data_IF_837610296559
#
_entry.id   IF_837610296559
#
_cell.length_a   1.000
_cell.length_b   1.000
_cell.length_c   1.000
_cell.angle_alpha   90.00
_cell.angle_beta   90.00
_cell.angle_gamma   90.00
#
_symmetry.space_group_name_H-M   'P 1'
#
loop_
_entity.id
_entity.type
_entity.pdbx_description
1 polymer ?
#
# COMPACT_ATOMS: atom_id res chain seq x y z
N UNK A 1 -26.34 34.02 -28.88
CA UNK A 1 -25.95 33.07 -29.21
C UNK A 1 -24.53 33.10 -28.89
N UNK A 2 -24.46 31.97 -27.88
CA UNK A 2 -23.10 31.84 -26.91
C UNK A 2 -22.23 31.24 -27.67
N UNK A 3 -21.04 31.43 -28.28
CA UNK A 3 -20.35 30.41 -28.63
C UNK A 3 -19.43 29.85 -27.30
N UNK A 4 -19.30 28.77 -26.75
CA UNK A 4 -18.59 28.29 -25.76
C UNK A 4 -17.70 27.70 -26.70
N UNK A 5 -16.70 28.08 -27.11
CA UNK A 5 -15.40 27.38 -27.16
C UNK A 5 -14.41 27.04 -26.42
N UNK A 6 -14.52 25.65 -25.33
CA UNK A 6 -14.23 24.72 -24.48
C UNK A 6 -13.32 23.94 -25.24
N UNK A 7 -12.41 23.58 -24.74
CA UNK A 7 -11.12 22.79 -25.19
C UNK A 7 -10.01 24.20 -25.82
N UNK A 8 -9.55 24.80 -25.57
CA UNK A 8 -7.83 25.06 -25.97
C UNK A 8 -7.08 25.91 -25.01
N UNK A 9 -7.28 25.02 -23.77
CA UNK A 9 -6.12 25.43 -22.34
C UNK A 9 -5.51 24.51 -22.00
N UNK A 10 -4.95 23.30 -22.26
CA UNK A 10 -4.39 22.43 -20.78
C UNK A 10 -3.03 22.71 -21.28
N UNK A 11 -2.38 23.82 -20.76
CA UNK A 11 -0.79 24.36 -20.54
C UNK A 11 -0.08 23.10 -19.63
N UNK A 12 0.71 22.38 -20.31
CA UNK A 12 1.66 21.75 -19.81
C UNK A 12 2.38 22.52 -18.15
N UNK A 13 2.01 21.65 -17.11
CA UNK A 13 2.44 22.25 -15.95
C UNK A 13 1.46 22.48 -14.28
N UNK A 14 0.93 20.45 -14.08
CA UNK A 14 1.18 20.32 -12.76
C UNK A 14 2.49 18.96 -12.93
N UNK A 15 3.33 19.22 -12.63
CA UNK A 15 4.73 18.86 -12.23
C UNK A 15 4.00 18.56 -10.67
N UNK A 16 2.80 17.82 -10.42
CA UNK A 16 3.04 17.30 -8.74
C UNK A 16 4.29 17.81 -7.84
N UNK A 17 4.54 18.86 -7.03
CA UNK A 17 5.57 18.46 -6.36
C UNK A 17 5.97 17.67 -5.24
N UNK A 18 4.64 16.80 -5.29
CA UNK A 18 4.29 15.24 -3.81
C UNK A 18 5.08 14.18 -4.62
N UNK A 19 5.07 13.76 -6.19
CA UNK A 19 5.55 12.90 -6.70
C UNK A 19 4.66 11.76 -6.62
N UNK A 20 3.82 11.64 -5.66
CA UNK A 20 3.20 10.00 -5.64
C UNK A 20 2.01 9.77 -7.26
N UNK A 21 2.32 8.43 -7.30
CA UNK A 21 1.26 8.74 -8.67
C UNK A 21 0.05 7.26 -8.76
N UNK A 22 -0.92 7.18 -8.63
CA UNK A 22 -1.60 6.30 -8.66
C UNK A 22 -1.81 5.41 -10.17
N UNK A 23 -2.03 4.46 -10.31
CA UNK A 23 -1.71 3.66 -11.65
C UNK A 23 -3.10 2.99 -12.44
N UNK A 24 -3.49 2.98 -13.42
CA UNK A 24 -4.57 2.90 -14.39
C UNK A 24 -4.05 2.34 -15.35
N UNK A 25 -5.35 1.18 -15.59
CA UNK A 25 -5.06 0.61 -17.36
C UNK A 25 -5.93 1.26 -18.32
N UNK A 26 -5.94 1.18 -19.56
CA UNK A 26 -6.85 1.80 -20.16
C UNK A 26 -7.90 1.63 -20.50
N UNK A 27 -8.91 0.78 -19.73
CA UNK A 27 -9.96 1.50 -19.35
C UNK A 27 -10.52 1.92 -18.33
N UNK A 28 -9.48 2.42 -17.56
CA UNK A 28 -10.13 3.45 -16.38
C UNK A 28 -9.91 2.41 -15.21
N UNK A 29 -9.89 1.29 -15.24
CA UNK A 29 -9.74 0.25 -14.00
C UNK A 29 -8.30 0.32 -13.05
N UNK A 30 -8.37 1.02 -11.69
CA UNK A 30 -7.14 0.94 -10.89
C UNK A 30 -6.41 -0.29 -10.81
N UNK A 31 -5.36 -0.11 -10.99
CA UNK A 31 -4.28 -1.31 -10.52
C UNK A 31 -3.39 -1.55 -9.49
N UNK A 32 -3.16 0.04 -9.14
CA UNK A 32 -2.19 -0.04 -8.01
C UNK A 32 -1.43 0.61 -7.72
N UNK A 33 -0.05 1.01 -7.58
CA UNK A 33 1.00 2.35 -7.43
C UNK A 33 2.28 1.72 -7.75
N UNK A 34 2.62 2.96 -8.14
CA UNK A 34 4.61 2.92 -8.27
C UNK A 34 5.15 2.98 -7.16
N UNK A 35 6.47 3.35 -6.87
CA UNK A 35 7.54 3.76 -5.83
C UNK A 35 6.91 5.06 -4.86
N UNK A 36 6.12 5.69 -5.66
CA UNK A 36 5.77 7.36 -4.30
C UNK A 36 4.18 7.11 -4.31
N UNK A 37 3.57 5.96 -4.38
CA UNK A 37 2.44 5.84 -3.90
C UNK A 37 0.95 6.15 -4.24
N UNK A 38 -0.16 6.52 -3.56
CA UNK A 38 -1.22 6.79 -4.13
C UNK A 38 -1.90 7.77 -4.91
N UNK A 39 -1.20 8.90 -4.10
CA UNK A 39 -1.60 10.49 -3.76
C UNK A 39 -0.66 10.49 -5.50
N UNK A 40 -1.38 12.30 -5.68
CA UNK A 40 -0.58 12.55 -6.90
C UNK A 40 -0.89 12.31 -8.16
N UNK A 41 -0.02 12.45 -9.28
CA UNK A 41 -0.54 12.14 -10.41
C UNK A 41 -0.96 11.09 -11.51
N UNK A 42 -2.09 10.35 -11.60
CA UNK A 42 -2.44 9.36 -12.71
C UNK A 42 -2.27 9.19 -13.56
N UNK A 43 -1.24 7.92 -13.63
CA UNK A 43 -1.03 7.01 -14.80
C UNK A 43 -1.70 6.60 -15.41
N UNK A 44 -1.64 6.12 -16.42
CA UNK A 44 -2.70 5.04 -17.23
C UNK A 44 -1.32 4.35 -17.87
N UNK A 45 -1.14 3.02 -18.14
CA UNK A 45 -0.24 2.32 -18.37
C UNK A 45 -0.74 1.28 -19.10
N UNK A 46 -0.21 -0.24 -19.99
CA UNK A 46 -1.28 -1.13 -20.27
C UNK A 46 -0.36 -2.40 -19.12
N UNK A 47 -1.53 -2.74 -18.60
CA UNK A 47 -1.93 -3.47 -17.35
C UNK A 47 -1.05 -4.75 -17.35
N UNK A 48 -0.75 -5.40 -18.50
CA UNK A 48 0.60 -5.91 -19.15
C UNK A 48 1.78 -5.83 -18.75
N UNK A 49 2.68 -4.48 -18.55
CA UNK A 49 3.33 -3.72 -18.17
C UNK A 49 3.38 -3.03 -16.68
N UNK A 50 2.05 -3.26 -16.32
CA UNK A 50 2.08 -2.70 -14.32
C UNK A 50 2.92 -4.20 -13.34
N UNK A 51 3.55 -3.46 -12.80
CA UNK A 51 4.78 -4.23 -11.65
C UNK A 51 3.88 -3.52 -10.16
N UNK A 52 3.53 -3.87 -9.36
CA UNK A 52 3.25 -3.14 -8.33
C UNK A 52 4.33 -2.60 -7.61
N UNK A 53 4.39 -1.38 -7.08
CA UNK A 53 5.87 -0.81 -6.58
C UNK A 53 6.80 -0.28 -7.47
N UNK A 54 6.57 -0.41 -9.45
CA UNK A 54 7.48 -0.19 -9.85
C UNK A 54 7.90 1.45 -10.00
N UNK A 55 9.19 1.60 -10.43
CA UNK A 55 9.62 3.03 -10.08
C UNK A 55 8.87 4.15 -11.36
N UNK A 56 8.24 5.23 -10.62
CA UNK A 56 7.69 5.78 -11.37
C UNK A 56 8.48 6.76 -12.86
N UNK A 57 9.80 6.36 -12.70
CA UNK A 57 10.58 6.69 -14.02
C UNK A 57 10.32 5.68 -15.10
N UNK A 58 9.83 4.45 -14.47
CA UNK A 58 9.75 3.45 -15.51
C UNK A 58 8.53 3.39 -15.83
N UNK A 59 7.20 3.69 -15.04
CA UNK A 59 5.43 3.84 -15.21
C UNK A 59 5.76 4.86 -16.15
N UNK A 60 6.54 6.14 -16.14
CA UNK A 60 6.33 7.29 -17.32
C UNK A 60 7.22 7.21 -18.79
N UNK A 61 7.67 5.97 -18.56
CA UNK A 61 8.15 5.60 -19.72
C UNK A 61 7.11 4.91 -20.88
N UNK A 62 6.15 3.69 -20.00
CA UNK A 62 4.87 2.92 -20.27
C UNK A 62 3.51 3.74 -20.53
N UNK A 63 3.63 5.10 -20.63
CA UNK A 63 2.11 5.82 -20.68
C UNK A 63 1.64 5.82 -21.66
N UNK A 64 0.50 5.03 -21.79
CA UNK A 64 -0.66 4.90 -22.60
C UNK A 64 -0.92 6.48 -23.05
N UNK A 65 -1.43 6.76 -24.04
CA UNK A 65 -1.95 8.08 -24.64
C UNK A 65 -3.19 8.33 -25.42
N UNK A 66 -3.56 7.15 -25.68
CA UNK A 66 -4.66 6.96 -26.59
C UNK A 66 -5.63 6.71 -25.59
N UNK A 67 -6.24 7.57 -24.61
CA UNK A 67 -6.99 6.54 -23.42
C UNK A 67 -8.37 7.74 -23.59
N UNK A 68 -9.87 6.98 -24.07
CA UNK A 68 -10.96 7.49 -24.24
C UNK A 68 -11.53 7.90 -23.03
N UNK A 69 -12.69 9.01 -23.46
CA UNK A 69 -13.13 10.04 -22.58
C UNK A 69 -14.05 8.83 -21.42
N UNK A 70 -14.52 7.94 -21.58
CA UNK A 70 -15.04 7.24 -20.11
C UNK A 70 -13.88 6.74 -19.60
N UNK A 71 -12.49 6.14 -19.63
CA UNK A 71 -11.68 5.51 -19.37
C UNK A 71 -10.80 6.67 -18.24
N UNK A 72 -11.45 8.17 -18.74
CA UNK A 72 -10.35 9.51 -18.25
C UNK A 72 -11.14 9.76 -17.33
N UNK A 73 -12.59 9.59 -17.23
CA UNK A 73 -14.05 10.10 -16.13
C UNK A 73 -14.22 8.53 -15.47
N UNK A 74 -13.68 7.95 -15.72
CA UNK A 74 -13.86 6.65 -14.65
C UNK A 74 -12.41 6.87 -13.66
N UNK A 75 -11.18 7.36 -14.47
CA UNK A 75 -9.89 7.04 -13.33
C UNK A 75 -10.01 8.54 -12.00
N UNK A 76 -10.98 9.81 -13.27
CA UNK A 76 -10.96 10.95 -12.37
C UNK A 76 -11.92 10.59 -11.01
N UNK A 77 -12.75 10.29 -11.13
CA UNK A 77 -13.63 9.79 -10.43
C UNK A 77 -13.17 9.07 -9.28
N UNK A 78 -11.99 8.02 -9.47
CA UNK A 78 -11.44 7.59 -8.81
C UNK A 78 -10.39 7.86 -7.56
N UNK A 79 -9.74 9.05 -8.38
CA UNK A 79 -8.76 9.71 -7.71
C UNK A 79 -9.14 10.44 -7.46
N UNK A 80 -10.35 11.01 -7.01
CA UNK A 80 -11.08 12.01 -6.71
C UNK A 80 -11.90 11.81 -4.61
N UNK A 81 -11.69 10.48 -4.78
CA UNK A 81 -11.99 9.48 -3.25
C UNK A 81 -10.71 9.03 -3.03
N UNK A 82 -9.45 9.46 -3.84
CA UNK A 82 -8.30 8.69 -2.69
C UNK A 82 -7.95 9.64 -1.88
N UNK A 83 -7.95 10.80 -1.78
CA UNK A 83 -7.40 11.68 -0.37
C UNK A 83 -8.49 11.20 0.92
N UNK A 84 -9.52 10.32 0.77
CA UNK A 84 -9.75 10.20 2.03
C UNK A 84 -9.55 8.43 2.55
N UNK A 85 -8.39 8.14 1.80
CA UNK A 85 -8.18 6.56 1.88
C UNK A 85 -7.54 6.55 3.13
N UNK A 86 -7.48 5.68 4.14
CA UNK A 86 -6.53 6.01 4.98
C UNK A 86 -5.26 5.22 4.33
N UNK A 87 -4.47 5.07 3.35
CA UNK A 87 -3.42 4.89 2.88
C UNK A 87 -2.90 5.76 2.25
N UNK A 88 -3.23 6.96 2.09
CA UNK A 88 -3.10 7.75 1.20
C UNK A 88 -1.40 9.23 1.94
N UNK A 89 -1.73 8.23 3.11
CA UNK A 89 -0.40 9.03 3.36
C UNK A 89 0.97 8.08 3.86
N UNK A 90 0.81 6.69 2.89
CA UNK A 90 1.85 6.04 2.80
C UNK A 90 1.46 4.87 3.81
N UNK A 91 1.05 4.83 5.08
CA UNK A 91 1.05 4.11 6.36
C UNK A 91 -0.02 3.47 7.13
N UNK A 92 -0.43 2.67 7.52
CA UNK A 92 -1.31 2.41 8.48
C UNK A 92 -1.10 2.47 9.71
N UNK A 93 -2.20 2.83 10.48
CA UNK A 93 -2.82 2.67 11.59
C UNK A 93 -3.29 1.66 11.99
N UNK A 94 -3.48 0.75 13.52
CA UNK A 94 -4.43 -0.19 13.45
C UNK A 94 -5.95 -0.07 13.27
N UNK A 95 -6.41 1.49 13.48
CA UNK A 95 -7.69 1.88 13.76
C UNK A 95 -7.78 2.32 12.40
N UNK A 96 -7.56 2.65 11.69
CA UNK A 96 -7.44 2.90 10.00
C UNK A 96 -7.69 1.38 9.36
N UNK A 97 -7.12 0.43 9.51
CA UNK A 97 -7.02 -0.82 8.92
C UNK A 97 -8.25 -1.75 9.42
N UNK A 98 -8.36 -1.30 10.87
CA UNK A 98 -9.76 -2.06 11.26
C UNK A 98 -11.11 -1.33 10.89
N UNK A 99 -10.93 -0.08 10.84
CA UNK A 99 -12.37 0.93 9.78
C UNK A 99 -12.19 0.54 8.59
N UNK A 100 -10.84 0.33 7.65
CA UNK A 100 -11.56 -0.32 6.34
C UNK A 100 -11.68 -1.63 6.16
N UNK A 101 -11.15 -2.79 6.99
CA UNK A 101 -11.90 -4.26 7.18
C UNK A 101 -13.21 -3.73 7.12
N UNK A 102 -13.74 -2.85 7.88
CA UNK A 102 -15.44 -2.69 8.02
C UNK A 102 -16.60 -1.60 6.81
N UNK A 103 -15.34 -1.04 5.82
CA UNK A 103 -16.16 -0.09 5.51
C UNK A 103 -15.44 0.02 4.19
N UNK A 104 -14.56 -0.65 3.75
CA UNK A 104 -13.24 -0.89 2.40
C UNK A 104 -14.15 -1.37 1.86
N UNK A 105 -14.89 -2.53 2.03
CA UNK A 105 -15.44 -3.33 1.08
C UNK A 105 -14.92 -4.07 0.60
N UNK A 106 -13.47 -4.19 0.90
CA UNK A 106 -12.12 -5.50 0.91
C UNK A 106 -11.16 -4.94 -0.74
N UNK A 107 -11.32 -3.38 -0.93
CA UNK A 107 -10.39 -2.78 -1.31
C UNK A 107 -9.00 -3.18 -0.94
N UNK A 108 -8.36 -3.20 -1.97
CA UNK A 108 -6.97 -3.36 -1.43
C UNK A 108 -6.22 -1.97 -1.22
N UNK A 109 -5.28 -2.20 -0.07
CA UNK A 109 -4.34 -0.73 0.61
C UNK A 109 -3.03 -0.73 -0.11
N UNK A 110 -2.24 0.21 0.01
CA UNK A 110 -0.99 0.43 -0.62
C UNK A 110 -0.16 1.14 0.41
N UNK A 111 1.07 0.55 1.22
CA UNK A 111 2.04 0.96 2.13
C UNK A 111 3.43 1.00 1.69
N UNK A 112 4.14 2.35 2.23
CA UNK A 112 5.21 2.25 1.91
C UNK A 112 6.10 1.79 3.23
N UNK A 113 6.93 0.66 2.42
CA UNK A 113 7.70 0.15 3.22
C UNK A 113 8.61 0.52 4.31
N UNK A 114 9.24 1.77 3.63
CA UNK A 114 10.01 2.78 4.66
C UNK A 114 9.18 3.28 6.02
N UNK A 115 8.03 3.27 5.66
CA UNK A 115 7.16 4.01 7.40
C UNK A 115 6.82 2.78 8.07
N UNK A 116 7.13 1.30 7.67
CA UNK A 116 6.57 0.80 8.54
C UNK A 116 8.14 0.67 9.50
N UNK A 117 7.36 0.53 10.75
CA UNK A 117 8.62 0.44 12.30
C UNK A 117 9.08 -1.00 12.07
N UNK A 118 10.42 -1.52 11.64
CA UNK A 118 10.66 -2.55 12.15
C UNK A 118 11.75 -2.98 12.92
N UNK A 119 12.01 -1.39 13.97
CA UNK A 119 13.08 -1.75 14.91
C UNK A 119 13.61 -2.72 15.86
N UNK A 120 12.44 -3.71 16.60
CA UNK A 120 13.27 -4.95 17.29
C UNK A 120 13.70 -6.00 16.18
N UNK A 121 14.28 -5.63 15.00
CA UNK A 121 14.62 -6.64 13.85
C UNK A 121 16.17 -5.56 13.63
N UNK A 122 17.25 -6.46 12.92
CA UNK A 122 18.56 -6.19 12.86
C UNK A 122 18.98 -6.58 11.80
N UNK A 123 20.24 -6.07 11.13
CA UNK A 123 20.77 -7.10 10.29
C UNK A 123 21.14 -8.51 10.32
N UNK A 124 21.98 -8.40 12.13
CA UNK A 124 22.10 -9.93 12.41
C UNK A 124 20.88 -10.90 12.51
N UNK A 125 19.92 -10.04 12.36
CA UNK A 125 18.74 -11.41 12.78
C UNK A 125 18.14 -12.03 11.38
N UNK A 126 19.04 -11.45 10.47
CA UNK A 126 18.66 -11.53 9.03
C UNK A 126 19.62 -12.30 7.44
N UNK A 127 19.94 -12.96 7.00
CA UNK A 127 20.75 -13.47 6.03
C UNK A 127 20.52 -12.80 4.27
N UNK A 128 21.53 -11.76 3.84
CA UNK A 128 21.43 -11.23 2.78
C UNK A 128 20.73 -12.28 1.67
N UNK A 129 19.97 -11.88 0.92
CA UNK A 129 19.13 -12.24 0.00
C UNK A 129 18.18 -13.73 0.17
N UNK A 130 17.81 -13.47 1.73
CA UNK A 130 16.78 -14.91 2.27
C UNK A 130 15.72 -14.34 3.07
N UNK A 131 14.82 -14.80 2.55
CA UNK A 131 13.34 -14.25 2.89
C UNK A 131 13.33 -15.01 4.66
N UNK A 132 13.02 -14.03 5.57
CA UNK A 132 12.59 -14.74 7.10
C UNK A 132 11.03 -14.11 7.39
N UNK A 133 10.49 -14.83 8.35
CA UNK A 133 9.18 -14.38 8.57
C UNK A 133 9.61 -14.24 10.35
N UNK A 134 9.12 -12.73 10.55
CA UNK A 134 9.10 -11.90 11.49
C UNK A 134 8.11 -11.67 12.33
N UNK A 135 7.31 -12.29 13.23
CA UNK A 135 6.48 -11.77 14.39
C UNK A 135 6.40 -10.96 15.10
N UNK A 136 5.88 -9.81 14.73
CA UNK A 136 5.75 -8.29 15.83
C UNK A 136 5.16 -8.39 16.82
N UNK A 137 4.00 -8.78 16.60
CA UNK A 137 3.25 -9.47 17.84
C UNK A 137 3.84 -10.52 19.25
N UNK A 138 4.76 -10.80 18.99
CA UNK A 138 5.82 -12.00 19.62
C UNK A 138 6.65 -11.64 20.08
N UNK A 139 7.01 -11.66 21.48
CA UNK A 139 7.91 -11.04 22.46
C UNK A 139 9.04 -11.25 22.45
N UNK A 140 9.32 -11.77 20.94
CA UNK A 140 11.14 -11.47 20.82
C UNK A 140 11.72 -10.54 19.89
N UNK A 141 10.30 -10.00 19.19
CA UNK A 141 10.16 -9.21 17.91
C UNK A 141 9.21 -8.10 18.50
N UNK A 142 8.43 -7.74 19.32
CA UNK A 142 7.57 -6.96 19.81
C UNK A 142 7.94 -5.58 19.27
N UNK A 143 6.66 -5.32 18.05
CA UNK A 143 6.53 -3.84 17.96
C UNK A 143 4.62 -3.94 17.68
N UNK A 144 4.47 -2.83 18.76
CA UNK A 144 2.31 -2.92 18.81
C UNK A 144 2.17 -2.59 17.67
N UNK A 145 2.59 -1.34 16.82
CA UNK A 145 2.14 -0.93 15.46
C UNK A 145 1.90 -1.86 14.64
N UNK A 146 3.03 -2.39 14.32
CA UNK A 146 3.77 -3.05 13.01
C UNK A 146 2.93 -4.45 13.41
N UNK A 147 3.14 -5.31 14.52
CA UNK A 147 2.08 -6.47 14.82
C UNK A 147 0.74 -5.98 15.16
N UNK A 148 0.39 -5.54 15.15
CA UNK A 148 -1.04 -5.53 15.17
C UNK A 148 -2.26 -4.68 14.04
N UNK A 149 -0.94 -4.45 12.84
CA UNK A 149 -1.61 -4.18 11.84
C UNK A 149 -1.40 -5.51 10.72
N UNK A 150 0.01 -5.96 10.99
CA UNK A 150 0.51 -6.82 9.83
C UNK A 150 0.94 -8.15 10.06
N UNK A 151 0.97 -8.40 11.56
CA UNK A 151 1.19 -9.27 12.23
C UNK A 151 2.69 -10.15 12.01
N UNK A 152 2.68 -11.16 10.90
CA UNK A 152 3.82 -11.48 10.64
C UNK A 152 4.98 -11.45 8.93
N UNK A 153 5.40 -10.75 9.32
CA UNK A 153 5.90 -9.99 7.82
C UNK A 153 7.19 -10.98 7.44
N UNK A 154 6.98 -10.99 6.06
CA UNK A 154 8.57 -12.08 5.25
C UNK A 154 9.66 -10.64 5.36
N UNK A 155 10.74 -10.73 5.81
CA UNK A 155 11.73 -9.85 5.78
C UNK A 155 12.99 -10.41 4.71
N UNK A 156 13.36 -9.91 3.39
CA UNK A 156 14.28 -10.43 2.84
C UNK A 156 15.12 -8.81 2.96
N UNK A 157 17.06 -9.36 3.51
CA UNK A 157 17.65 -8.31 3.62
C UNK A 157 18.43 -8.07 1.99
N UNK A 158 18.59 -6.94 1.79
CA UNK A 158 19.00 -6.40 0.50
C UNK A 158 20.53 -6.45 0.32
N UNK A 159 20.80 -5.69 1.40
CA UNK A 159 22.15 -4.71 1.68
C UNK A 159 22.37 -4.87 3.34
N UNK A 160 23.42 -6.11 3.75
CA UNK A 160 23.81 -5.63 5.16
C UNK A 160 24.53 -3.97 5.77
N UNK A 161 24.73 -3.35 5.18
CA UNK A 161 25.94 -2.53 5.29
C UNK A 161 24.58 -1.19 5.34
N UNK A 162 23.66 -1.43 4.65
CA UNK A 162 22.67 -0.38 4.69
C UNK A 162 21.55 -0.87 5.92
N UNK A 163 21.11 -1.68 5.76
CA UNK A 163 20.19 -2.72 6.55
C UNK A 163 18.47 -2.14 5.66
N UNK A 164 19.01 -2.30 4.38
CA UNK A 164 17.55 -2.18 3.56
C UNK A 164 17.19 -3.35 3.23
N UNK A 165 15.78 -3.78 3.51
CA UNK A 165 15.27 -5.22 3.54
C UNK A 165 13.44 -5.09 2.18
N UNK A 166 13.68 -6.25 1.81
CA UNK A 166 12.12 -6.05 1.12
C UNK A 166 11.01 -6.86 2.07
N UNK A 167 10.48 -6.20 1.78
CA UNK A 167 8.67 -7.04 2.80
C UNK A 167 8.27 -7.65 1.63
N UNK A 168 7.18 -8.66 2.75
CA UNK A 168 6.30 -9.07 1.81
C UNK A 168 6.94 -10.24 0.63
N UNK A 169 6.00 -10.50 -0.41
CA UNK A 169 6.56 -11.67 -1.14
C UNK A 169 6.43 -11.26 -2.77
N UNK A 170 6.21 -11.96 -3.50
CA UNK A 170 6.09 -11.51 -5.07
C UNK A 170 4.95 -10.34 -5.40
N UNK A 171 5.23 -9.67 -6.38
CA UNK A 171 3.98 -8.46 -6.99
C UNK A 171 4.02 -7.21 -5.18
N UNK A 172 4.63 -7.29 -4.60
CA UNK A 172 4.08 -6.16 -3.18
C UNK A 172 3.65 -6.70 -2.43
N UNK A 173 2.57 -8.03 -2.31
CA UNK A 173 2.12 -8.49 -1.67
C UNK A 173 2.67 -7.82 -0.26
N UNK A 174 1.99 -7.50 0.87
CA UNK A 174 2.81 -7.80 2.62
C UNK A 174 1.80 -8.31 3.34
N UNK A 175 1.06 -8.44 3.44
CA UNK A 175 -0.43 -9.37 4.33
C UNK A 175 -1.84 -9.03 3.97
N UNK A 176 -2.68 -10.07 3.89
CA UNK A 176 -3.98 -10.01 3.89
C UNK A 176 -4.74 -9.75 5.11
N UNK A 177 -4.91 -8.91 5.55
CA UNK A 177 -5.62 -7.87 6.54
C UNK A 177 -7.26 -8.96 6.90
N UNK A 178 -6.92 -9.96 7.65
CA UNK A 178 -8.26 -10.39 8.27
C UNK A 178 -8.43 -10.93 9.15
N UNK A 179 -9.34 -11.24 9.91
CA UNK A 179 -10.15 -11.59 11.32
C UNK A 179 -10.11 -13.38 11.25
N UNK A 180 -9.18 -14.24 10.36
CA UNK A 180 -9.55 -15.17 10.51
C UNK A 180 -9.53 -16.30 11.48
N UNK A 181 -10.49 -17.23 12.32
CA UNK A 181 -11.22 -17.48 13.41
C UNK A 181 -10.36 -19.03 13.68
N UNK A 182 -8.99 -19.05 14.34
CA UNK A 182 -8.38 -20.04 14.19
C UNK A 182 -8.34 -20.44 15.32
N UNK A 183 -9.07 -21.86 16.06
CA UNK A 183 -9.58 -22.44 17.71
C UNK A 183 -8.01 -21.99 17.94
N UNK A 184 -7.60 -21.24 19.07
CA UNK A 184 -6.54 -21.21 20.09
C UNK A 184 -5.73 -19.76 19.70
N UNK A 185 -6.44 -18.88 18.87
CA UNK A 185 -5.35 -17.86 18.24
C UNK A 185 -5.12 -16.44 19.22
N UNK A 186 -4.09 -15.47 18.78
CA UNK A 186 -3.71 -14.79 19.93
C UNK A 186 -4.65 -13.38 20.89
N UNK A 187 -3.99 -12.77 21.47
CA UNK A 187 -4.49 -11.61 23.12
C UNK A 187 -5.66 -10.67 21.68
N UNK A 188 -5.41 -11.09 20.20
CA UNK A 188 -6.63 -10.09 19.34
C UNK A 188 -7.61 -10.06 19.98
N UNK A 189 -7.83 -11.83 20.25
CA UNK A 189 -9.87 -11.22 20.88
C UNK A 189 -9.69 -10.69 21.82
N UNK A 190 -9.53 -10.03 22.50
CA UNK A 190 -9.53 -9.73 23.68
C UNK A 190 -9.65 -8.09 23.70
N UNK A 191 -8.55 -7.44 22.36
CA UNK A 191 -8.72 -6.26 21.61
C UNK A 191 -10.48 -5.95 20.95
N UNK A 192 -10.51 -7.15 19.94
CA UNK A 192 -11.82 -7.60 19.29
C UNK A 192 -13.25 -6.87 20.68
N UNK A 193 -12.85 -7.88 21.74
CA UNK A 193 -14.26 -7.48 22.56
C UNK A 193 -14.23 -6.20 23.51
N UNK A 194 -13.77 -5.50 23.19
CA UNK A 194 -13.14 -3.94 23.85
C UNK A 194 -13.73 -3.20 22.56
N UNK A 195 -13.32 -3.33 21.27
CA UNK A 195 -14.33 -3.28 20.19
C UNK A 195 -15.80 -3.58 20.06
N UNK A 196 -16.32 -5.00 19.92
CA UNK A 196 -17.10 -5.61 20.16
C UNK A 196 -18.34 -5.12 21.18
N UNK A 197 -18.01 -4.05 22.19
CA UNK A 197 -18.60 -3.29 22.54
C UNK A 197 -19.70 -2.17 22.02
N UNK A 198 -18.76 -2.12 20.85
CA UNK A 198 -19.22 -1.10 20.08
C UNK A 198 -19.92 -1.25 18.90
N UNK A 199 -20.72 -2.69 18.63
CA UNK A 199 -22.05 -2.19 17.67
C UNK A 199 -21.42 -4.10 16.80
N UNK A 200 -22.27 -4.90 16.34
CA UNK A 200 -21.83 -5.72 15.84
C UNK A 200 -21.41 -5.84 13.91
N UNK A 201 -20.84 -6.21 13.49
CA UNK A 201 -21.12 -6.22 11.82
C UNK A 201 -19.95 -6.83 11.52
N UNK A 202 -20.09 -7.34 9.95
CA UNK A 202 -19.42 -8.28 9.58
C UNK A 202 -18.42 -7.26 8.70
N UNK A 203 -17.25 -7.48 8.36
CA UNK A 203 -16.25 -7.03 7.38
C UNK A 203 -15.82 -7.92 6.40
N UNK A 204 -15.15 -7.79 5.48
CA UNK A 204 -14.78 -7.80 4.12
C UNK A 204 -13.09 -7.94 4.37
N UNK A 205 -12.20 -9.00 4.07
CA UNK A 205 -10.46 -9.01 3.83
C UNK A 205 -10.28 -8.05 2.95
N UNK A 206 -9.10 -7.84 3.20
CA UNK A 206 -8.58 -6.92 1.88
C UNK A 206 -6.93 -7.32 2.17
N UNK A 207 -6.69 -7.30 0.57
CA UNK A 207 -4.79 -7.08 0.71
C UNK A 207 -4.12 -5.87 0.71
N UNK A 208 -3.14 -6.15 1.61
CA UNK A 208 -2.19 -4.64 1.79
C UNK A 208 -1.12 -5.41 0.89
N UNK A 209 -1.08 -4.26 -0.34
CA UNK A 209 0.52 -4.39 -0.77
C UNK A 209 1.32 -3.05 -0.65
N UNK A 210 2.62 -3.22 -0.96
CA UNK A 210 3.85 -1.76 -0.44
C UNK A 210 4.65 -1.60 -1.65
N UNK A 211 4.98 -0.64 -1.57
CA UNK A 211 5.95 -0.02 -2.31
C UNK A 211 7.38 0.69 -1.92
N UNK A 212 8.32 0.59 -2.47
CA UNK A 212 10.03 0.61 -1.82
C UNK A 212 10.15 -0.28 -0.74
N UNK A 213 11.63 0.16 -0.24
CA UNK A 213 12.12 -1.08 0.61
C UNK A 213 12.33 -0.72 2.08
N UNK A 214 11.90 -1.13 3.08
CA UNK A 214 11.98 -1.13 4.83
C UNK A 214 13.46 -0.89 4.69
N UNK A 215 13.43 -0.99 6.27
CA UNK A 215 15.02 -0.24 7.26
C UNK A 215 15.14 -1.34 8.16
N UNK A 216 16.03 -2.12 8.24
CA UNK A 216 16.74 -2.57 9.47
C UNK A 216 17.16 -1.74 10.23
N UNK A 217 17.86 -2.11 11.19
CA UNK A 217 19.02 -1.28 12.36
C UNK A 217 20.04 -1.79 11.50
N UNK A 218 21.11 -1.58 11.35
CA UNK A 218 22.37 -2.05 10.96
C UNK A 218 22.95 -2.12 12.40
N UNK A 219 23.85 -3.42 12.80
CA UNK A 219 24.17 -3.78 13.57
C UNK A 219 25.91 -4.25 13.54
N UNK A 220 27.08 -3.52 14.01
CA UNK A 220 28.02 -3.90 13.93
C UNK A 220 28.57 -5.42 14.79
#
# INVERSE_FOLDING_TARGET
>A
MSPYNYCANNPLKFVDPDGRSSIYDQDGNFLGTDDQGIAGDALMIDRKNFVQGMSNADARKLLWTDVTDEARSKRDAHVAGLVDRPDYDGKLTFFEANDWYRNGNGQPLYVDASKIDLSPVTTTDLEEGKGRYINFASPSYANLETGLVYGNIKLTLLNENTGSVKLGGENGLLDNYGFEMHKGGSKFRNFATKIGKMVAGNGKEYDIFNYNNGQVKVKE
#
